data_IF_346721621488
#
_entry.id   IF_346721621488
#
_cell.length_a   1.000
_cell.length_b   1.000
_cell.length_c   1.000
_cell.angle_alpha   90.00
_cell.angle_beta   90.00
_cell.angle_gamma   90.00
#
_symmetry.space_group_name_H-M   'P 1'
#
loop_
_entity.id
_entity.type
_entity.pdbx_description
1 polymer ?
#
# COMPACT_ATOMS: atom_id res chain seq x y z
N UNK A 1 -9.48 22.15 -15.33
CA UNK A 1 -8.45 22.09 -13.23
C UNK A 1 -8.19 20.96 -13.42
N UNK A 2 -6.55 20.97 -12.79
CA UNK A 2 -6.51 19.66 -12.10
C UNK A 2 -7.15 18.83 -11.13
N UNK A 3 -7.22 17.92 -11.51
CA UNK A 3 -7.72 16.47 -10.37
C UNK A 3 -6.21 16.43 -9.33
N UNK A 4 -6.44 15.93 -8.39
CA UNK A 4 -5.88 15.86 -7.07
C UNK A 4 -4.75 14.25 -7.48
N UNK A 5 -3.63 14.42 -7.11
CA UNK A 5 -2.66 13.73 -7.30
C UNK A 5 -3.18 12.20 -6.97
N UNK A 6 -3.24 11.23 -7.36
CA UNK A 6 -3.95 9.93 -7.12
C UNK A 6 -2.43 9.06 -7.12
N UNK A 7 -2.91 8.12 -6.49
CA UNK A 7 -1.92 6.73 -5.93
C UNK A 7 -2.32 5.93 -7.44
N UNK A 8 -0.93 5.58 -7.89
CA UNK A 8 -0.29 4.84 -9.02
C UNK A 8 0.07 2.87 -8.42
N UNK A 9 -1.29 2.35 -8.98
CA UNK A 9 -1.26 1.15 -9.11
C UNK A 9 -1.52 0.33 -10.29
N UNK A 10 -0.48 -0.62 -10.58
CA UNK A 10 0.50 -1.03 -11.91
C UNK A 10 0.28 -2.49 -11.52
N UNK A 11 -0.52 -3.52 -12.01
CA UNK A 11 -0.43 -5.41 -12.17
C UNK A 11 0.91 -5.34 -12.57
N UNK A 12 1.36 -6.41 -12.08
CA UNK A 12 2.64 -7.36 -12.43
C UNK A 12 2.69 -8.56 -12.95
N UNK A 13 2.38 -9.01 -12.00
CA UNK A 13 2.53 -11.06 -11.88
C UNK A 13 1.51 -11.41 -11.40
N UNK A 14 0.91 -12.41 -12.08
CA UNK A 14 -0.54 -13.13 -11.08
C UNK A 14 -0.05 -14.70 -11.15
N UNK A 15 0.33 -15.12 -10.31
CA UNK A 15 0.19 -17.10 -10.06
C UNK A 15 -1.25 -17.65 -9.74
N UNK A 16 -0.67 -18.39 -9.03
CA UNK A 16 -2.13 -19.96 -8.99
C UNK A 16 -2.51 -19.04 -7.40
N UNK A 17 -1.71 -18.44 -6.19
CA UNK A 17 -2.92 -18.13 -5.22
C UNK A 17 -2.03 -16.43 -4.98
N UNK A 18 -1.02 -15.94 -5.54
CA UNK A 18 -0.49 -14.93 -4.89
C UNK A 18 -0.60 -13.60 -6.31
N UNK A 19 -0.44 -12.90 -6.42
CA UNK A 19 -0.91 -11.87 -7.46
C UNK A 19 0.30 -10.59 -6.87
N UNK A 20 1.13 -9.71 -7.91
CA UNK A 20 1.80 -8.91 -7.37
C UNK A 20 1.59 -7.40 -7.93
N UNK A 21 1.57 -6.10 -7.42
CA UNK A 21 1.52 -5.09 -8.02
C UNK A 21 2.51 -4.02 -7.41
N UNK A 22 2.86 -2.94 -8.54
CA UNK A 22 3.46 -2.28 -8.14
C UNK A 22 2.51 -0.83 -7.69
N UNK A 23 2.99 -0.28 -6.55
CA UNK A 23 2.35 0.88 -5.83
C UNK A 23 3.39 2.25 -6.12
N UNK A 24 2.76 3.26 -6.10
CA UNK A 24 3.56 4.68 -6.55
C UNK A 24 2.57 5.26 -6.04
N UNK A 25 3.27 6.83 -5.06
CA UNK A 25 3.02 7.61 -4.45
C UNK A 25 3.99 8.78 -4.15
N UNK A 26 3.53 9.99 -4.55
CA UNK A 26 4.05 11.28 -4.39
C UNK A 26 4.04 12.09 -3.38
N UNK A 27 4.54 13.16 -3.11
CA UNK A 27 3.82 13.77 -2.06
C UNK A 27 2.22 14.85 -2.11
N UNK A 28 1.80 14.47 -1.39
CA UNK A 28 0.41 15.08 -1.08
C UNK A 28 -0.74 14.04 -1.75
N UNK A 29 -0.11 12.97 -2.31
CA UNK A 29 -1.02 11.54 -3.14
C UNK A 29 -1.22 10.77 -1.50
N UNK A 30 -2.89 10.37 -1.32
CA UNK A 30 -3.16 9.52 0.24
C UNK A 30 -3.78 8.73 -0.89
N UNK A 31 -3.77 7.46 -0.23
CA UNK A 31 -4.44 6.22 -0.04
C UNK A 31 -5.96 6.24 0.80
N UNK A 32 -6.84 6.14 0.15
CA UNK A 32 -8.48 6.34 1.11
C UNK A 32 -7.97 5.09 2.43
N UNK A 33 -8.06 5.92 3.54
CA UNK A 33 -8.48 4.74 4.64
C UNK A 33 -8.85 3.13 4.66
N UNK A 34 -8.84 1.88 4.39
CA UNK A 34 -9.31 0.79 4.36
C UNK A 34 -8.35 -0.36 4.70
N UNK A 35 -9.00 -1.62 4.56
CA UNK A 35 -8.56 -2.60 5.26
C UNK A 35 -9.13 -3.61 4.44
N UNK A 36 -8.38 -4.90 4.58
CA UNK A 36 -8.06 -5.55 3.35
C UNK A 36 -8.60 -7.33 3.95
N UNK A 37 -9.36 -7.83 3.47
CA UNK A 37 -9.96 -9.40 4.13
C UNK A 37 -8.62 -10.39 4.12
N UNK A 38 -7.13 -10.14 3.72
CA UNK A 38 -6.10 -11.42 3.72
C UNK A 38 -4.76 -10.36 4.05
N UNK A 39 -3.70 -10.68 4.70
CA UNK A 39 -2.92 -10.24 5.13
C UNK A 39 -1.69 -9.91 3.32
N UNK A 40 -1.44 -8.94 3.73
CA UNK A 40 -0.17 -8.70 2.90
C UNK A 40 1.09 -8.37 3.03
N UNK A 41 1.66 -8.45 1.80
CA UNK A 41 3.26 -7.57 2.08
C UNK A 41 3.59 -6.45 1.25
N UNK A 42 4.34 -5.63 1.68
CA UNK A 42 4.89 -4.37 1.30
C UNK A 42 6.29 -4.38 0.77
N UNK A 43 6.77 -4.11 -0.22
CA UNK A 43 8.54 -4.35 -0.41
C UNK A 43 8.48 -2.87 -0.71
N UNK A 44 9.08 -2.17 -0.01
CA UNK A 44 9.77 -0.52 -0.75
C UNK A 44 10.68 -0.80 -1.27
N UNK A 45 10.31 -0.17 -2.65
CA UNK A 45 12.06 -0.47 -3.80
C UNK A 45 12.29 1.16 -4.07
N UNK A 46 11.68 2.14 -3.79
CA UNK A 46 12.43 3.42 -4.19
C UNK A 46 11.65 4.34 -2.75
N UNK A 47 12.32 5.16 -2.09
CA UNK A 47 11.45 6.42 -1.35
C UNK A 47 11.79 5.64 0.29
N UNK A 48 10.42 6.09 1.00
CA UNK A 48 10.25 5.90 2.06
C UNK A 48 8.40 6.58 1.85
N UNK A 49 7.69 5.26 2.94
CA UNK A 49 6.68 5.16 3.05
C UNK A 49 5.89 5.38 4.62
N UNK A 50 5.26 5.64 5.17
CA UNK A 50 4.61 5.35 6.30
C UNK A 50 2.94 4.71 6.43
N UNK A 51 3.16 4.22 7.09
CA UNK A 51 1.47 2.85 7.58
C UNK A 51 0.65 3.56 8.32
N UNK A 52 -0.55 4.03 8.32
CA UNK A 52 -0.75 4.95 9.44
C UNK A 52 -2.21 3.72 10.13
N UNK A 53 -1.74 2.72 11.40
CA UNK A 53 -2.73 2.50 12.19
C UNK A 53 -3.21 3.27 12.44
N UNK A 54 -4.22 2.82 13.96
CA UNK A 54 -4.88 3.70 14.85
C UNK A 54 -3.70 4.20 15.88
N UNK A 55 -3.04 3.08 16.26
CA UNK A 55 -2.17 3.21 17.44
C UNK A 55 -0.58 3.66 17.25
N UNK A 56 -0.43 3.49 15.50
CA UNK A 56 1.00 3.47 15.49
C UNK A 56 0.99 3.65 14.21
N UNK A 57 2.28 3.82 13.66
CA UNK A 57 2.73 4.25 12.32
C UNK A 57 4.28 4.22 12.05
N UNK A 58 4.32 3.02 11.32
CA UNK A 58 5.56 2.67 10.92
C UNK A 58 6.03 3.03 10.18
N UNK A 59 7.00 3.61 9.77
CA UNK A 59 8.02 4.18 8.05
C UNK A 59 8.93 2.98 8.20
N UNK A 60 8.56 2.90 6.62
CA UNK A 60 9.88 1.85 6.00
C UNK A 60 10.16 2.72 4.50
N UNK A 61 11.55 2.14 4.72
CA UNK A 61 12.29 3.15 3.49
C UNK A 61 12.91 2.11 2.35
N UNK A 62 13.54 1.99 1.57
CA UNK A 62 13.80 1.15 0.17
C UNK A 62 14.75 0.58 0.74
N UNK A 63 14.30 -1.10 0.41
CA UNK A 63 14.64 -2.60 0.78
C UNK A 63 14.33 -2.82 2.00
N UNK A 64 13.29 -2.38 3.01
CA UNK A 64 12.41 -3.04 3.69
C UNK A 64 10.75 -3.24 3.51
N UNK A 65 10.60 -4.26 4.44
CA UNK A 65 9.26 -4.65 4.31
C UNK A 65 8.17 -4.33 5.47
N UNK A 66 6.91 -4.38 5.12
CA UNK A 66 6.45 -4.99 5.76
C UNK A 66 4.54 -4.93 6.03
N UNK A 67 4.31 -6.36 6.57
CA UNK A 67 2.87 -6.77 6.43
C UNK A 67 2.71 -6.11 7.00
N UNK A 68 1.18 -6.01 6.34
CA UNK A 68 -0.26 -5.71 6.65
C UNK A 68 -0.87 -6.69 6.89
N UNK A 69 -1.34 -6.14 8.55
CA UNK A 69 -2.63 -7.81 8.91
C UNK A 69 -4.03 -7.36 8.15
N UNK A 70 -4.13 -8.78 8.23
CA UNK A 70 -5.90 -8.64 8.00
C UNK A 70 -6.51 -7.90 8.66
N UNK A 71 -8.12 -7.26 8.06
CA UNK A 71 -8.76 -6.52 8.96
C UNK A 71 -8.76 -5.69 9.81
N UNK A 72 -7.33 -5.01 9.56
CA UNK A 72 -6.99 -3.62 10.31
C UNK A 72 -7.05 -2.50 10.07
N UNK A 73 -8.07 -1.32 9.83
CA UNK A 73 -7.93 0.27 9.31
C UNK A 73 -6.65 0.78 9.08
N UNK A 74 -6.48 0.90 8.00
CA UNK A 74 -4.83 1.98 7.67
C UNK A 74 -5.09 2.67 6.19
N UNK A 75 -4.30 3.63 6.78
CA UNK A 75 -3.42 4.11 5.18
C UNK A 75 -2.48 4.13 5.21
N UNK A 76 -1.69 4.81 3.46
CA UNK A 76 -0.94 4.53 2.96
C UNK A 76 -0.15 5.33 2.85
N UNK A 77 1.11 6.44 3.14
CA UNK A 77 1.35 7.72 2.90
C UNK A 77 2.38 7.96 2.58
N UNK A 78 2.84 8.18 1.20
CA UNK A 78 4.13 8.98 1.18
C UNK A 78 5.07 9.70 2.25
N UNK A 79 6.36 9.20 2.20
CA UNK A 79 6.86 10.24 3.00
C UNK A 79 8.21 10.60 2.66
N UNK A 80 8.50 11.62 1.33
CA UNK A 80 7.74 11.98 0.45
C UNK A 80 6.80 11.20 -0.54
N UNK A 81 7.44 10.26 -1.06
CA UNK A 81 7.53 9.75 -2.42
C UNK A 81 8.09 7.92 -2.08
N UNK A 82 7.60 7.44 -2.43
CA UNK A 82 8.01 6.02 -2.74
C UNK A 82 7.50 5.26 -3.97
N UNK A 83 8.02 4.04 -4.61
CA UNK A 83 7.37 2.71 -4.89
C UNK A 83 7.81 1.58 -3.78
N UNK A 84 6.93 0.87 -4.35
CA UNK A 84 6.85 -0.18 -3.25
C UNK A 84 6.34 -1.61 -3.98
N UNK A 85 6.20 -2.70 -3.70
CA UNK A 85 5.98 -3.84 -4.64
C UNK A 85 4.16 -4.66 -3.28
N UNK A 86 3.85 -4.37 -3.59
CA UNK A 86 2.41 -5.34 -3.03
C UNK A 86 1.89 -6.47 -3.19
N UNK A 87 2.43 -7.47 -2.66
CA UNK A 87 2.29 -9.34 -2.55
C UNK A 87 0.81 -9.65 -2.03
N UNK A 88 0.12 -10.15 -3.02
CA UNK A 88 -1.42 -10.24 -2.33
C UNK A 88 -1.81 -11.64 -2.12
N UNK A 89 -3.03 -11.94 -1.81
CA UNK A 89 -3.73 -12.99 -1.98
C UNK A 89 -4.39 -12.60 -3.59
N UNK A 90 -4.63 -13.43 -4.71
CA UNK A 90 -5.47 -13.35 -5.76
C UNK A 90 -7.19 -12.92 -5.33
N UNK A 91 -7.50 -13.33 -4.50
CA UNK A 91 -9.03 -13.48 -3.68
C UNK A 91 -9.00 -12.24 -2.93
N UNK A 92 -8.06 -11.68 -2.30
CA UNK A 92 -8.18 -10.21 -1.38
C UNK A 92 -9.02 -9.57 -1.92
N UNK A 93 -9.73 -8.65 -0.49
CA UNK A 93 -11.43 -7.79 -1.08
C UNK A 93 -10.56 -6.47 -0.49
N UNK A 94 -10.85 -5.54 -0.51
CA UNK A 94 -10.08 -4.34 0.02
C UNK A 94 -11.80 -3.76 0.57
N UNK A 95 -11.72 -3.17 1.58
CA UNK A 95 -12.98 -2.06 2.29
C UNK A 95 -12.50 -1.01 2.80
N UNK A 96 -12.96 0.44 1.97
CA UNK A 96 -12.71 1.69 2.32
C UNK A 96 -13.39 2.38 3.10
N UNK A 97 -13.08 3.55 3.88
CA UNK A 97 -14.10 4.22 5.37
C UNK A 97 -14.29 5.02 4.44
N UNK A 98 -15.87 5.38 4.61
CA UNK A 98 -16.43 6.62 4.10
C UNK A 98 -16.24 7.86 4.89
#
# INVERSE_FOLDING_TARGET
>A
MASAPRPQVTPLEEGTVLETRRMEATEGVQWPRHKASEESVLVVTEGTLRVEYEDSHPVRTAGETIVIPAEVWHEIVPSPAFKAIHIMPKDIRFTFSR
#
